data_IF_689293763742
#
_entry.id   IF_689293763742
#
_cell.length_a   1.000
_cell.length_b   1.000
_cell.length_c   1.000
_cell.angle_alpha   90.00
_cell.angle_beta   90.00
_cell.angle_gamma   90.00
#
_symmetry.space_group_name_H-M   'P 1'
#
loop_
_entity.id
_entity.type
_entity.pdbx_description
1 polymer ?
#
# COMPACT_ATOMS: atom_id res chain seq x y z
N UNK A 1 8.46 1.43 -21.08
CA UNK A 1 8.40 0.23 -20.15
C UNK A 1 8.36 -0.86 -20.80
N UNK A 2 9.48 -2.11 -20.52
CA UNK A 2 8.99 -3.33 -21.11
C UNK A 2 8.09 -4.48 -20.07
N UNK A 3 7.71 -5.03 -19.72
CA UNK A 3 6.49 -6.04 -18.91
C UNK A 3 7.51 -6.26 -17.86
N UNK A 4 9.28 -7.32 -18.40
CA UNK A 4 10.14 -7.14 -17.25
C UNK A 4 10.32 -5.55 -16.39
N UNK A 5 10.20 -4.68 -16.95
CA UNK A 5 10.85 -2.96 -15.61
C UNK A 5 9.59 -2.81 -15.18
N UNK A 6 7.95 -3.53 -15.71
CA UNK A 6 6.96 -2.88 -15.00
C UNK A 6 6.80 -4.07 -13.88
N UNK A 7 7.17 -4.77 -13.29
CA UNK A 7 7.18 -6.12 -12.44
C UNK A 7 8.19 -6.17 -11.72
N UNK A 8 9.88 -5.60 -11.89
CA UNK A 8 10.61 -4.99 -11.04
C UNK A 8 10.17 -3.96 -10.41
N UNK A 9 9.52 -3.01 -10.87
CA UNK A 9 9.69 -1.56 -10.48
C UNK A 9 7.66 -1.89 -9.58
N UNK A 10 7.48 -2.61 -9.90
CA UNK A 10 6.20 -3.00 -9.39
C UNK A 10 6.40 -3.70 -8.02
N UNK A 11 7.12 -4.89 -8.07
CA UNK A 11 7.71 -5.59 -6.53
C UNK A 11 8.91 -4.46 -6.07
N UNK A 12 9.83 -3.81 -6.39
CA UNK A 12 10.35 -3.03 -5.18
C UNK A 12 9.29 -1.60 -4.51
N UNK A 13 8.29 -1.31 -5.38
CA UNK A 13 7.14 -0.38 -4.88
C UNK A 13 6.41 -1.54 -3.97
N UNK A 14 6.11 -2.26 -3.97
CA UNK A 14 5.60 -3.31 -2.93
C UNK A 14 6.07 -3.67 -1.62
N UNK A 15 7.20 -3.99 -2.31
CA UNK A 15 8.42 -4.17 -0.91
C UNK A 15 8.40 -2.96 -0.13
N UNK A 16 8.04 -1.73 -0.54
CA UNK A 16 8.65 -0.61 0.20
C UNK A 16 7.22 -0.06 0.73
N UNK A 17 6.02 -0.30 0.13
CA UNK A 17 4.69 0.16 0.74
C UNK A 17 4.44 -0.96 2.04
N UNK A 18 4.86 -2.18 1.12
CA UNK A 18 4.60 -2.80 2.73
C UNK A 18 5.55 -2.56 3.97
N UNK A 19 6.75 -2.70 3.90
CA UNK A 19 7.85 -1.81 4.55
C UNK A 19 7.42 -0.82 5.37
N UNK A 20 6.48 0.46 5.04
CA UNK A 20 5.57 1.79 5.59
C UNK A 20 5.08 1.19 6.62
N UNK A 21 3.95 0.33 5.74
CA UNK A 21 2.91 0.37 6.59
C UNK A 21 3.12 -0.95 7.80
N UNK A 22 4.32 -1.65 7.56
CA UNK A 22 4.27 -2.41 9.07
C UNK A 22 5.07 -1.56 10.01
N UNK A 23 6.17 -1.23 9.48
CA UNK A 23 6.45 -0.23 10.19
C UNK A 23 5.78 1.09 10.95
N UNK A 24 4.54 1.60 10.74
CA UNK A 24 3.56 2.62 10.35
C UNK A 24 2.89 1.89 11.93
N UNK A 25 2.48 0.59 11.88
CA UNK A 25 1.46 -0.12 12.97
C UNK A 25 2.41 -0.82 13.60
N UNK A 26 3.80 -1.56 13.60
CA UNK A 26 4.42 -1.66 15.00
C UNK A 26 4.63 -0.26 15.97
N UNK A 27 4.91 1.01 14.92
CA UNK A 27 5.31 1.97 16.13
C UNK A 27 3.75 2.52 16.61
N UNK A 28 2.93 2.23 16.03
CA UNK A 28 1.24 3.21 16.53
C UNK A 28 0.85 2.24 17.69
N UNK A 29 1.22 0.86 17.42
CA UNK A 29 0.79 -0.17 18.52
C UNK A 29 1.96 -0.78 19.21
N UNK A 30 2.43 0.11 20.40
CA UNK A 30 3.66 0.27 21.12
C UNK A 30 3.43 -1.02 22.61
N UNK A 31 2.14 -1.46 22.52
CA UNK A 31 1.38 -1.94 23.88
C UNK A 31 2.05 -3.54 23.14
N UNK A 32 1.92 -4.29 22.05
CA UNK A 32 2.26 -5.08 20.78
C UNK A 32 3.75 -5.73 21.35
N UNK A 33 3.66 -7.21 21.87
CA UNK A 33 5.21 -7.66 22.12
C UNK A 33 5.50 -7.90 20.72
N UNK A 34 6.40 -6.86 20.18
CA UNK A 34 6.91 -7.51 18.83
C UNK A 34 8.09 -8.51 18.87
N UNK A 35 7.10 -9.81 18.40
CA UNK A 35 7.40 -11.09 18.46
C UNK A 35 7.46 -11.32 16.75
N UNK A 36 8.52 -12.50 16.41
CA UNK A 36 8.46 -12.83 14.81
C UNK A 36 6.55 -13.03 14.49
N UNK A 37 6.01 -13.57 15.39
CA UNK A 37 4.53 -14.18 14.84
C UNK A 37 3.69 -12.70 14.68
N UNK A 38 4.22 -11.96 15.40
CA UNK A 38 2.85 -10.36 15.65
C UNK A 38 3.45 -10.14 14.05
N UNK A 39 4.74 -9.73 13.96
CA UNK A 39 4.90 -9.25 12.29
C UNK A 39 4.60 -10.07 11.27
N UNK A 40 4.54 -11.52 11.29
CA UNK A 40 4.31 -11.84 10.04
C UNK A 40 2.63 -12.10 10.15
N UNK A 41 1.81 -12.15 11.22
CA UNK A 41 0.25 -11.18 10.83
C UNK A 41 0.27 -9.70 10.31
N UNK A 42 0.93 -9.06 10.46
CA UNK A 42 0.57 -7.53 10.51
C UNK A 42 1.33 -7.70 8.63
N UNK A 43 1.96 -7.97 8.74
CA UNK A 43 2.87 -8.19 7.10
C UNK A 43 1.94 -8.72 6.49
N UNK A 44 1.39 -9.85 6.78
CA UNK A 44 -0.02 -10.67 5.94
C UNK A 44 -1.55 -9.89 5.74
N UNK A 45 -2.06 -9.40 7.27
CA UNK A 45 -3.22 -8.92 7.50
C UNK A 45 -3.12 -7.29 6.65
N UNK A 46 -2.32 -7.23 6.96
CA UNK A 46 -2.34 -5.28 6.63
C UNK A 46 -1.20 -5.32 5.42
N UNK A 47 -0.41 -5.38 5.91
CA UNK A 47 0.97 -5.02 4.72
C UNK A 47 0.74 -5.86 3.59
N UNK A 48 0.26 -7.12 2.92
CA UNK A 48 0.47 -7.49 2.03
C UNK A 48 -0.88 -6.76 0.52
N UNK A 49 -2.16 -6.78 1.86
CA UNK A 49 -3.64 -6.50 1.26
C UNK A 49 -3.50 -5.07 0.50
N UNK A 50 -2.73 -4.43 1.41
CA UNK A 50 -2.49 -2.80 0.99
C UNK A 50 -1.47 -2.50 0.38
N UNK A 51 -0.97 -2.88 0.16
CA UNK A 51 0.73 -3.03 -0.71
C UNK A 51 0.53 -3.10 -2.09
N UNK A 52 -0.40 -4.20 -2.08
CA UNK A 52 -0.68 -4.59 -3.59
C UNK A 52 -1.62 -3.26 -4.51
N UNK A 53 -2.81 -3.07 -4.01
CA UNK A 53 -3.41 -2.31 -4.61
C UNK A 53 -2.67 -1.12 -4.93
N UNK A 54 -1.87 -0.46 -3.91
CA UNK A 54 -0.64 0.78 -3.94
C UNK A 54 0.28 0.53 -4.64
N UNK A 55 0.86 -0.37 -4.66
CA UNK A 55 2.01 -0.18 -5.90
C UNK A 55 1.60 -0.70 -7.06
N UNK A 56 0.30 -1.31 -7.64
CA UNK A 56 -0.27 -1.65 -9.04
C UNK A 56 -0.90 0.04 -9.25
N UNK A 57 -1.36 0.50 -8.58
CA UNK A 57 -1.69 1.94 -8.69
C UNK A 57 -0.84 3.02 -9.11
N UNK A 58 0.29 2.87 -8.59
CA UNK A 58 1.43 3.59 -8.68
C UNK A 58 1.99 3.09 -9.84
N UNK A 59 2.85 1.27 -9.88
CA UNK A 59 3.50 1.55 -11.24
C UNK A 59 2.36 1.57 -12.49
N UNK A 60 1.21 1.44 -12.46
CA UNK A 60 0.18 1.90 -13.35
C UNK A 60 0.02 3.24 -13.81
N UNK A 61 0.13 4.20 -12.80
CA UNK A 61 0.39 5.50 -12.86
C UNK A 61 1.76 5.72 -13.75
N UNK A 62 2.60 5.44 -13.21
CA UNK A 62 4.19 5.55 -13.53
C UNK A 62 4.00 5.07 -15.65
N UNK A 63 3.46 3.38 -15.88
CA UNK A 63 3.22 3.41 -17.04
C UNK A 63 2.23 4.21 -18.22
N UNK A 64 1.10 4.58 -17.29
CA UNK A 64 0.35 5.67 -18.20
C UNK A 64 0.99 6.87 -18.48
N UNK A 65 1.77 7.83 -17.58
CA UNK A 65 2.12 8.69 -17.68
C UNK A 65 3.84 8.64 -18.85
N UNK A 66 4.31 7.46 -18.56
CA UNK A 66 4.63 7.71 -19.59
C UNK A 66 4.77 7.07 -21.29
N UNK A 67 3.77 6.04 -21.31
CA UNK A 67 3.40 5.46 -22.62
C UNK A 67 2.18 6.23 -23.16
N UNK A 68 1.46 6.51 -22.29
CA UNK A 68 0.04 7.18 -22.81
C UNK A 68 0.05 8.84 -22.72
N UNK A 69 0.58 9.18 -21.75
CA UNK A 69 0.25 10.80 -21.65
C UNK A 69 0.94 11.48 -22.60
N UNK A 70 0.53 11.94 -23.89
CA UNK A 70 1.40 12.83 -25.11
C UNK A 70 1.18 14.26 -24.59
N UNK A 71 -0.15 14.46 -23.65
CA UNK A 71 0.09 15.96 -23.43
C UNK A 71 0.09 16.14 -21.93
N UNK A 72 0.64 18.04 -21.65
CA UNK A 72 0.61 18.13 -19.95
C UNK A 72 -0.92 17.95 -19.52
N UNK A 73 -2.07 18.23 -20.17
CA UNK A 73 -3.29 18.16 -19.43
C UNK A 73 -3.75 16.52 -18.39
N UNK A 74 -3.13 15.97 -19.99
CA UNK A 74 -3.83 14.12 -19.74
C UNK A 74 -2.48 13.65 -17.96
N UNK A 75 -1.31 14.21 -18.36
CA UNK A 75 -0.40 14.10 -17.52
C UNK A 75 -0.91 14.70 -15.57
N UNK A 76 -1.65 15.74 -15.93
CA UNK A 76 -2.05 16.32 -14.64
C UNK A 76 -3.41 15.46 -14.11
N UNK A 77 -4.24 14.73 -14.67
CA UNK A 77 -5.62 14.59 -15.10
C UNK A 77 -5.10 12.96 -14.72
N UNK A 78 -4.04 12.01 -14.87
CA UNK A 78 -3.93 11.31 -14.09
C UNK A 78 -3.04 11.13 -12.68
N UNK A 79 -2.21 12.34 -12.54
CA UNK A 79 -1.83 12.54 -11.12
C UNK A 79 -3.12 13.35 -10.01
N UNK A 80 -4.04 13.70 -10.88
CA UNK A 80 -5.14 13.61 -10.01
C UNK A 80 -6.05 12.36 -9.06
N UNK A 81 -6.51 11.44 -10.02
CA UNK A 81 -7.21 10.45 -10.16
C UNK A 81 -6.05 9.35 -9.15
N UNK A 82 -5.11 9.39 -9.15
CA UNK A 82 -4.29 8.60 -8.47
C UNK A 82 -3.76 9.48 -6.94
N UNK A 83 -3.97 10.39 -7.03
CA UNK A 83 -4.03 11.24 -5.57
C UNK A 83 -5.25 11.14 -4.51
N UNK A 84 -6.53 11.24 -5.26
CA UNK A 84 -7.58 10.62 -5.29
C UNK A 84 -7.63 9.33 -4.91
N UNK A 85 -7.46 8.26 -5.71
CA UNK A 85 -7.62 6.88 -5.24
C UNK A 85 -7.00 6.82 -3.82
N UNK A 86 -5.44 7.01 -3.92
CA UNK A 86 -4.73 6.93 -2.94
C UNK A 86 -5.24 7.50 -1.39
N UNK A 87 -5.88 8.25 -1.49
CA UNK A 87 -6.86 9.01 -0.36
C UNK A 87 -8.09 8.82 0.48
N UNK A 88 -8.48 7.46 -1.23
CA UNK A 88 -9.75 6.70 -0.49
C UNK A 88 -8.75 5.80 0.26
N UNK A 89 -7.99 4.85 -0.44
CA UNK A 89 -7.15 4.01 0.39
C UNK A 89 -6.80 4.12 1.68
N UNK A 90 -6.36 5.52 1.63
CA UNK A 90 -6.06 5.74 3.08
C UNK A 90 -6.58 5.71 4.24
N UNK A 91 -8.42 6.21 3.71
CA UNK A 91 -9.61 5.84 4.74
C UNK A 91 -10.27 4.99 4.92
N UNK A 92 -9.81 4.05 3.86
CA UNK A 92 -10.00 2.38 4.09
C UNK A 92 -9.20 1.52 4.51
N UNK A 93 -8.21 1.76 4.73
CA UNK A 93 -6.62 1.51 5.70
C UNK A 93 -6.85 1.55 7.05
N UNK A 94 -7.17 3.12 7.44
CA UNK A 94 -7.76 3.40 8.65
C UNK A 94 -9.12 2.83 9.35
N UNK A 95 -9.83 2.81 8.44
CA UNK A 95 -11.17 2.00 8.83
C UNK A 95 -10.94 0.58 8.93
N UNK A 96 -10.24 0.16 8.03
CA UNK A 96 -9.64 -1.64 8.20
C UNK A 96 -9.21 -1.85 9.60
N UNK A 97 -8.00 -0.81 9.75
CA UNK A 97 -7.02 -1.46 11.24
C UNK A 97 -8.22 -1.10 11.94
N UNK A 98 -8.76 -0.30 11.96
CA UNK A 98 -9.79 0.23 13.19
C UNK A 98 -10.79 -1.25 13.54
N UNK A 99 -11.48 -1.44 12.28
CA UNK A 99 -12.30 -2.70 12.78
C UNK A 99 -11.23 -4.15 12.85
N UNK A 100 -10.58 -3.99 12.70
CA UNK A 100 -9.70 -5.47 12.76
C UNK A 100 -8.97 -5.42 14.61
N UNK A 101 -8.89 -4.17 14.80
CA UNK A 101 -8.51 -4.24 16.09
C UNK A 101 -9.91 -4.07 16.81
N UNK A 102 -11.18 -3.60 16.25
CA UNK A 102 -12.66 -3.89 17.73
C UNK A 102 -12.96 -5.31 17.03
N UNK A 103 -12.79 -6.17 16.36
CA UNK A 103 -13.13 -7.51 16.09
C UNK A 103 -12.27 -8.49 16.75
N UNK A 104 -11.36 -7.77 16.35
CA UNK A 104 -10.08 -9.35 16.74
C UNK A 104 -9.10 -8.24 17.58
N UNK A 105 -8.76 -8.73 18.93
CA UNK A 105 -7.64 -8.24 19.58
C UNK A 105 -6.67 -9.02 18.69
N UNK A 106 -5.96 -8.65 17.80
CA UNK A 106 -5.22 -9.13 16.92
C UNK A 106 -4.20 -10.25 17.57
N UNK A 107 -4.10 -9.92 18.59
CA UNK A 107 -2.73 -10.66 19.39
C UNK A 107 -3.39 -11.56 20.54
N UNK A 108 -4.73 -11.93 20.70
CA UNK A 108 -5.84 -13.15 20.85
C UNK A 108 -5.34 -14.17 20.15
N UNK A 109 -4.06 -15.14 21.21
CA UNK A 109 -3.79 -16.47 20.26
C UNK A 109 -4.88 -17.50 19.57
#
# INVERSE_FOLDING_TARGET
MSLKSFIAEFLILFLLVNTLIVSFLCIDMPEVEVNAGSIVTIILRFGVVFSIPISLLLTGAHFLLNKVAKNVFLKVLIAIIVVAVLYLMYHVFFWYVGISGLIDDPLAK
#
